data_IF_528872022436
#
_entry.id   IF_528872022436
#
_cell.length_a   1.000
_cell.length_b   1.000
_cell.length_c   1.000
_cell.angle_alpha   90.00
_cell.angle_beta   90.00
_cell.angle_gamma   90.00
#
_symmetry.space_group_name_H-M   'P 1'
#
loop_
_entity.id
_entity.type
_entity.pdbx_description
1 polymer ?
#
# COMPACT_ATOMS: atom_id res chain seq x y z
N UNK A 1 4.42 -2.11 -14.17
CA UNK A 1 5.17 -2.39 -12.54
C UNK A 1 4.50 -2.71 -11.75
N UNK A 2 3.61 -2.15 -10.80
CA UNK A 2 2.94 -2.01 -10.50
C UNK A 2 2.06 -3.92 -10.64
N UNK A 3 1.19 -3.90 -11.54
CA UNK A 3 0.41 -4.68 -12.63
C UNK A 3 0.94 -6.38 -12.82
N UNK A 4 2.64 -6.04 -13.13
CA UNK A 4 3.28 -7.35 -13.32
C UNK A 4 3.50 -7.48 -12.10
N UNK A 5 4.13 -6.95 -10.98
CA UNK A 5 4.07 -7.79 -9.71
C UNK A 5 3.52 -8.09 -8.92
N UNK A 6 1.78 -8.05 -9.08
CA UNK A 6 0.60 -8.39 -8.45
C UNK A 6 0.60 -9.32 -9.21
N UNK A 7 0.87 -9.33 -10.54
CA UNK A 7 0.78 -10.99 -11.56
C UNK A 7 1.49 -11.87 -11.21
N UNK A 8 2.33 -11.82 -10.54
CA UNK A 8 3.67 -13.07 -10.55
C UNK A 8 3.31 -13.17 -8.54
N UNK A 9 2.76 -12.59 -7.80
CA UNK A 9 3.11 -13.12 -6.73
C UNK A 9 1.25 -13.05 -6.59
N UNK A 10 0.01 -12.98 -7.13
CA UNK A 10 -1.05 -13.38 -6.56
C UNK A 10 -1.44 -14.61 -5.99
N UNK A 11 -0.26 -15.97 -6.41
CA UNK A 11 -0.55 -17.19 -5.52
C UNK A 11 -0.05 -17.15 -4.36
N UNK A 12 0.74 -15.92 -3.61
CA UNK A 12 1.44 -16.10 -2.60
C UNK A 12 0.25 -14.49 -1.76
N UNK A 13 -0.73 -13.92 -2.15
CA UNK A 13 -1.94 -13.02 -1.65
C UNK A 13 -2.85 -13.92 -1.08
N UNK A 14 -3.26 -15.01 -1.44
CA UNK A 14 -4.07 -15.79 -0.83
C UNK A 14 -3.69 -16.91 0.11
N UNK A 15 -2.57 -16.85 0.60
CA UNK A 15 -2.52 -17.52 1.95
C UNK A 15 -2.71 -16.92 3.06
N UNK A 16 -3.05 -17.10 4.04
CA UNK A 16 -3.31 -16.33 6.04
C UNK A 16 -2.24 -15.61 5.90
N UNK A 17 -1.66 -15.15 5.29
CA UNK A 17 -0.41 -13.60 5.40
C UNK A 17 -0.59 -13.14 3.85
N UNK A 18 -1.07 -12.17 3.81
CA UNK A 18 -1.62 -11.57 2.42
C UNK A 18 -0.12 -10.58 2.36
N UNK A 19 1.14 -10.97 1.30
CA UNK A 19 1.72 -9.84 1.45
C UNK A 19 1.54 -9.10 -0.23
N UNK A 20 1.02 -7.32 0.06
CA UNK A 20 0.67 -6.75 -0.71
C UNK A 20 1.93 -6.42 -0.90
N UNK A 21 2.86 -6.80 -1.56
CA UNK A 21 4.28 -5.88 -2.21
C UNK A 21 4.01 -5.09 -3.39
N UNK A 22 2.89 -4.56 -4.01
CA UNK A 22 2.64 -3.57 -4.99
C UNK A 22 2.13 -2.34 -3.98
N UNK A 23 2.33 -2.20 -2.68
CA UNK A 23 1.86 -1.64 -1.02
C UNK A 23 3.33 -0.23 -1.05
N UNK A 24 4.59 -0.77 -1.72
CA UNK A 24 6.05 -0.60 -1.83
C UNK A 24 6.25 0.62 -2.72
N UNK A 25 5.35 0.43 -3.85
CA UNK A 25 5.14 2.14 -4.24
C UNK A 25 4.16 3.00 -3.93
N UNK A 26 3.88 3.13 -2.71
CA UNK A 26 3.07 4.04 -2.13
C UNK A 26 4.27 5.09 -1.62
N UNK A 27 5.33 4.15 -1.78
CA UNK A 27 6.35 5.43 -1.15
C UNK A 27 6.61 6.45 -2.14
N UNK A 28 6.64 6.40 -3.19
CA UNK A 28 6.27 6.92 -4.18
C UNK A 28 5.89 8.46 -3.80
N UNK A 29 4.99 8.48 -3.61
CA UNK A 29 4.51 9.81 -3.31
C UNK A 29 5.08 10.62 -2.28
N UNK A 30 5.55 10.05 -1.13
CA UNK A 30 6.70 10.63 -0.39
C UNK A 30 7.56 11.55 -1.18
N UNK A 31 7.60 11.16 -2.89
CA UNK A 31 8.90 11.95 -3.52
C UNK A 31 8.64 12.69 -4.36
N UNK A 32 7.23 13.00 -5.02
CA UNK A 32 6.36 13.36 -5.65
C UNK A 32 4.44 13.45 -4.87
N UNK A 33 3.55 14.50 -5.36
CA UNK A 33 2.11 14.33 -4.25
C UNK A 33 1.36 13.43 -6.03
N UNK A 34 2.16 13.61 -7.05
CA UNK A 34 1.39 13.53 -8.31
C UNK A 34 1.54 12.03 -8.62
N UNK A 35 2.35 11.40 -7.61
CA UNK A 35 2.67 9.56 -8.07
C UNK A 35 1.14 9.17 -7.67
N UNK A 36 0.43 10.13 -6.45
CA UNK A 36 -0.99 9.44 -5.67
C UNK A 36 -1.69 8.74 -7.06
N UNK A 37 -2.01 9.55 -8.10
CA UNK A 37 -2.98 9.48 -9.17
C UNK A 37 -2.76 7.91 -10.30
N UNK A 38 -1.23 7.93 -10.03
CA UNK A 38 -0.60 6.07 -10.55
C UNK A 38 -0.98 5.74 -9.84
N UNK A 39 -0.45 5.61 -8.44
CA UNK A 39 -0.73 4.33 -7.36
C UNK A 39 -2.44 4.16 -7.31
N UNK A 40 -3.29 5.21 -7.01
CA UNK A 40 -4.73 5.16 -7.21
C UNK A 40 -4.95 4.09 -8.25
N UNK A 41 -4.46 4.67 -9.75
CA UNK A 41 -5.06 3.94 -10.59
C UNK A 41 -4.35 2.18 -10.62
N UNK A 42 -3.36 2.31 -10.16
CA UNK A 42 -2.62 0.66 -10.29
C UNK A 42 -3.84 -0.08 -8.57
N UNK A 43 -3.97 0.16 -7.67
CA UNK A 43 -4.99 0.09 -6.94
C UNK A 43 -5.83 -0.62 -7.57
N UNK A 44 -7.00 0.48 -8.00
CA UNK A 44 -7.82 0.16 -8.42
C UNK A 44 -8.04 -0.82 -9.69
N UNK A 45 -7.09 -0.91 -10.73
CA UNK A 45 -6.77 -2.09 -11.57
C UNK A 45 -6.24 -3.28 -10.56
N UNK A 46 -5.54 -3.77 -9.93
CA UNK A 46 -5.17 -4.51 -9.04
C UNK A 46 -6.31 -5.58 -8.43
N UNK A 47 -7.02 -4.27 -8.29
CA UNK A 47 -8.65 -5.02 -7.28
C UNK A 47 -9.40 -5.20 -8.45
N UNK A 48 -9.74 -4.44 -9.28
CA UNK A 48 -10.74 -5.03 -10.35
C UNK A 48 -9.99 -6.44 -11.11
N UNK A 49 -8.95 -6.78 -11.11
CA UNK A 49 -8.11 -7.84 -11.69
C UNK A 49 -7.99 -8.73 -11.01
N UNK A 50 -7.66 -8.83 -10.19
CA UNK A 50 -7.02 -9.91 -9.08
C UNK A 50 -7.78 -10.07 -7.77
N UNK A 51 -9.22 -9.41 -7.38
CA UNK A 51 -9.92 -9.37 -6.28
C UNK A 51 -11.62 -10.27 -6.95
N UNK A 52 -11.03 -11.86 -5.86
CA UNK A 52 -12.59 -12.66 -6.37
C UNK A 52 -13.80 -11.62 -5.06
N UNK A 53 -13.74 -10.28 -4.77
CA UNK A 53 -14.83 -10.12 -4.47
C UNK A 53 -14.94 -8.62 -4.49
N UNK A 54 -15.03 -8.33 -6.32
CA UNK A 54 -14.69 -7.34 -6.98
C UNK A 54 -15.74 -5.98 -6.26
N UNK A 55 -16.59 -6.04 -5.42
CA UNK A 55 -17.47 -4.67 -5.03
C UNK A 55 -16.93 -4.48 -3.23
N UNK A 56 -16.68 -4.85 -2.78
CA UNK A 56 -16.08 -5.06 -1.53
C UNK A 56 -14.58 -4.41 -1.54
N UNK A 57 -13.69 -5.02 -2.09
CA UNK A 57 -11.81 -4.94 -1.94
C UNK A 57 -12.26 -3.41 -3.10
N UNK A 58 -12.76 -3.17 -3.91
CA UNK A 58 -12.39 -2.09 -4.95
C UNK A 58 -13.00 -0.85 -3.91
N UNK A 59 -13.75 -0.52 -2.60
CA UNK A 59 -14.46 0.50 -2.18
C UNK A 59 -13.45 0.28 -0.75
N UNK A 60 -13.25 -0.35 0.32
CA UNK A 60 -12.13 -0.69 1.14
C UNK A 60 -10.96 -0.47 0.69
N UNK A 61 -10.38 -1.19 -0.36
CA UNK A 61 -9.00 -1.24 -0.68
C UNK A 61 -8.60 -0.27 -0.91
N UNK A 62 -9.31 0.74 -1.95
CA UNK A 62 -8.67 1.15 -2.99
C UNK A 62 -8.98 3.04 -1.78
N UNK A 63 -10.66 2.90 -0.90
CA UNK A 63 -10.56 4.27 0.27
C UNK A 63 -9.72 3.79 1.08
N UNK A 64 -8.84 2.94 1.49
CA UNK A 64 -7.90 2.55 2.84
C UNK A 64 -6.47 3.57 1.94
N UNK A 65 -6.13 2.88 0.41
CA UNK A 65 -4.99 3.64 0.17
C UNK A 65 -5.04 5.04 -0.22
N UNK A 66 -6.05 5.51 -0.34
CA UNK A 66 -6.71 7.17 -1.15
C UNK A 66 -6.28 7.52 0.75
N UNK A 67 -6.90 6.82 1.60
CA UNK A 67 -6.87 8.16 2.84
C UNK A 67 -5.83 7.77 3.14
N UNK A 68 -4.82 6.85 3.02
CA UNK A 68 -3.15 6.59 3.60
C UNK A 68 -2.43 7.41 2.93
N UNK A 69 -2.68 7.41 1.75
CA UNK A 69 -1.65 8.74 0.70
C UNK A 69 -1.94 10.14 1.19
N UNK A 70 -3.38 10.35 1.22
CA UNK A 70 -3.88 11.51 1.45
C UNK A 70 -3.04 11.88 3.29
N UNK A 71 -3.36 11.02 4.56
CA UNK A 71 -2.41 11.34 5.37
C UNK A 71 -1.00 11.48 5.22
N UNK A 72 -0.51 10.45 4.56
CA UNK A 72 1.06 11.10 4.49
C UNK A 72 1.47 11.82 3.46
N UNK A 73 0.57 12.60 2.63
CA UNK A 73 1.07 13.41 1.88
C UNK A 73 0.70 14.85 2.64
N UNK A 74 -0.20 15.29 3.91
CA UNK A 74 -0.47 15.82 4.41
C UNK A 74 0.55 16.12 5.98
N UNK A 75 0.67 14.83 6.50
CA UNK A 75 1.94 14.86 7.58
C UNK A 75 3.55 14.74 6.96
N UNK A 76 3.71 15.01 5.54
CA UNK A 76 4.42 14.70 4.71
C UNK A 76 4.92 16.36 4.67
N UNK A 77 4.30 17.80 4.48
CA UNK A 77 4.12 18.65 5.17
C UNK A 77 5.23 19.19 5.91
N UNK A 78 5.03 18.62 7.10
CA UNK A 78 5.48 18.72 8.38
C UNK A 78 6.56 18.37 8.72
N UNK A 79 7.10 17.49 8.12
CA UNK A 79 8.25 16.29 8.39
C UNK A 79 9.56 16.66 7.18
N UNK A 80 10.74 17.22 7.91
CA UNK A 80 12.00 17.32 6.70
C UNK A 80 12.44 15.88 7.09
N UNK A 81 12.48 15.75 6.02
CA UNK A 81 13.66 14.01 5.50
C UNK A 81 12.80 13.51 4.91
N UNK A 82 13.32 12.99 4.18
CA UNK A 82 12.73 11.68 2.85
C UNK A 82 12.52 10.45 3.64
N UNK A 83 13.43 9.88 4.46
CA UNK A 83 13.59 9.04 5.11
C UNK A 83 12.01 8.82 6.76
N UNK A 84 12.37 10.04 7.01
CA UNK A 84 11.43 9.77 8.29
C UNK A 84 10.05 9.93 7.57
N UNK A 85 9.63 10.40 6.61
CA UNK A 85 8.70 10.34 5.76
C UNK A 85 8.38 9.08 5.41
N UNK A 86 9.00 8.50 5.11
CA UNK A 86 8.52 6.71 4.42
C UNK A 86 8.07 6.19 5.70
N UNK A 87 9.12 6.36 6.90
CA UNK A 87 8.54 5.76 8.51
C UNK A 87 7.23 5.62 8.44
N UNK A 88 6.78 7.25 8.09
CA UNK A 88 5.30 7.23 9.12
C UNK A 88 4.54 7.19 8.25
N UNK A 89 4.92 6.94 6.50
CA UNK A 89 3.83 5.93 5.09
C UNK A 89 3.50 4.70 5.49
N UNK A 90 5.20 4.12 6.12
CA UNK A 90 4.55 2.89 7.08
C UNK A 90 4.28 2.56 7.90
N UNK A 91 4.14 3.34 8.57
CA UNK A 91 3.18 3.48 9.98
C UNK A 91 1.67 3.74 9.63
N UNK A 92 1.62 4.25 8.98
CA UNK A 92 0.00 5.16 8.52
C UNK A 92 -0.65 3.82 7.87
N UNK A 93 -0.10 3.49 6.99
CA UNK A 93 -0.42 2.18 6.02
C UNK A 93 -0.57 0.62 6.93
N UNK A 94 0.63 0.51 7.84
CA UNK A 94 0.22 -0.42 8.45
C UNK A 94 -0.76 -0.09 9.32
N UNK A 95 -1.39 0.74 9.85
CA UNK A 95 -2.29 0.74 11.05
C UNK A 95 -3.68 1.03 10.00
N UNK A 96 -3.80 1.65 8.76
CA UNK A 96 -5.03 2.03 7.86
C UNK A 96 -5.36 0.32 8.06
N UNK A 97 -4.50 -0.77 7.94
CA UNK A 97 -5.09 -2.28 7.99
C UNK A 97 -6.52 -2.86 8.35
N UNK A 98 -6.56 -1.87 9.43
CA UNK A 98 -7.65 -2.49 10.24
C UNK A 98 -9.01 -2.45 9.38
N UNK A 99 -9.22 -1.66 8.74
CA UNK A 99 -10.26 -1.09 7.55
C UNK A 99 -10.13 -2.71 6.74
N UNK A 100 -9.03 -3.02 5.99
CA UNK A 100 -9.34 -4.28 5.13
C UNK A 100 -9.47 -5.40 5.94
N UNK A 101 -9.21 -6.00 7.42
CA UNK A 101 -9.42 -6.43 8.11
C UNK A 101 -10.86 -6.51 8.38
N UNK A 102 -11.41 -5.08 9.04
CA UNK A 102 -12.95 -5.16 9.12
C UNK A 102 -13.69 -5.55 7.64
N UNK A 103 -13.36 -5.47 6.41
CA UNK A 103 -13.55 -6.30 5.13
C UNK A 103 -14.01 -7.40 5.11
N UNK A 104 -12.10 -8.21 5.28
CA UNK A 104 -12.13 -9.69 5.18
C UNK A 104 -13.40 -10.02 6.55
N UNK A 105 -13.68 -9.26 7.95
CA UNK A 105 -14.46 -9.84 8.69
C UNK A 105 -16.04 -10.05 7.69
N UNK A 106 -16.20 -9.08 7.22
CA UNK A 106 -17.40 -8.36 6.81
C UNK A 106 -18.05 -9.59 5.55
N UNK A 107 -17.20 -9.88 4.70
CA UNK A 107 -17.17 -10.54 3.05
C UNK A 107 -17.11 -11.99 3.59
N UNK A 108 -16.10 -12.87 4.22
CA UNK A 108 -15.69 -13.86 4.18
C UNK A 108 -15.82 -14.14 5.76
N UNK A 109 -16.26 -13.62 6.83
CA UNK A 109 -16.65 -14.08 8.25
C UNK A 109 -15.41 -14.35 8.79
N UNK A 110 -13.88 -14.20 8.52
CA UNK A 110 -12.93 -14.09 9.14
C UNK A 110 -12.63 -13.59 10.54
N UNK A 111 -11.59 -14.30 11.34
CA UNK A 111 -11.37 -13.29 13.01
C UNK A 111 -10.94 -11.73 12.58
N UNK A 112 -11.48 -11.37 13.19
CA UNK A 112 -11.13 -9.51 12.98
C UNK A 112 -9.32 -9.25 13.09
N UNK A 113 -9.25 -10.32 14.54
CA UNK A 113 -7.67 -9.58 15.35
C UNK A 113 -6.34 -10.43 14.36
N UNK A 114 -7.66 -11.69 14.19
CA UNK A 114 -5.82 -12.49 13.28
C UNK A 114 -5.79 -11.77 11.87
N UNK A 115 -6.77 -11.77 11.40
CA UNK A 115 -7.02 -11.34 9.96
C UNK A 115 -6.07 -9.86 9.46
N UNK A 116 -6.44 -8.30 10.89
CA UNK A 116 -5.51 -7.55 11.38
C UNK A 116 -4.07 -7.79 11.66
N UNK A 117 -3.79 -8.89 12.14
CA UNK A 117 -2.29 -9.15 13.02
C UNK A 117 -1.64 -9.59 11.31
N UNK A 118 -2.18 -10.54 10.85
CA UNK A 118 -1.42 -11.01 9.31
C UNK A 118 -1.20 -10.08 8.64
N UNK A 119 -2.18 -9.12 8.00
CA UNK A 119 -2.36 -8.10 7.30
C UNK A 119 -1.14 -6.93 7.38
N UNK A 120 -1.72 -6.65 9.10
CA UNK A 120 -0.82 -5.56 9.24
C UNK A 120 0.74 -5.60 9.24
N UNK A 121 1.41 -7.05 9.75
CA UNK A 121 2.61 -7.20 9.82
C UNK A 121 2.88 -7.74 8.41
N UNK A 122 2.33 -8.56 7.28
CA UNK A 122 2.52 -8.28 6.06
C UNK A 122 3.04 -7.04 5.61
N UNK A 123 1.90 -5.71 5.86
CA UNK A 123 2.15 -4.68 5.19
C UNK A 123 3.22 -3.90 5.82
N UNK A 124 3.06 -3.87 7.04
CA UNK A 124 4.69 -3.40 8.08
C UNK A 124 5.81 -3.60 7.20
N UNK A 125 6.07 -5.63 6.87
CA UNK A 125 7.04 -6.18 6.49
C UNK A 125 7.55 -5.78 5.00
N UNK A 126 6.51 -5.26 4.43
CA UNK A 126 6.29 -4.92 2.86
C UNK A 126 7.09 -3.62 2.61
N UNK A 127 6.30 -2.79 3.70
CA UNK A 127 6.87 -1.30 3.52
C UNK A 127 7.94 -0.79 4.23
N UNK A 128 8.85 -1.38 5.34
CA UNK A 128 9.73 -1.32 5.75
C UNK A 128 11.09 -2.14 4.22
N UNK A 129 10.77 -3.31 3.77
CA UNK A 129 11.89 -3.67 2.59
C UNK A 129 11.35 -2.66 1.72
N UNK A 130 10.13 -2.04 1.85
CA UNK A 130 10.09 -0.72 0.35
C UNK A 130 11.05 0.62 1.02
N UNK A 131 11.64 0.92 2.10
CA UNK A 131 12.32 1.96 2.43
C UNK A 131 13.72 1.91 1.12
N UNK A 132 14.52 0.86 1.51
CA UNK A 132 15.85 0.96 0.96
C UNK A 132 15.45 0.90 -0.77
N UNK A 133 14.31 0.16 -0.91
CA UNK A 133 14.55 -0.46 -2.67
C UNK A 133 14.29 1.58 -3.12
N UNK A 134 13.16 1.76 -2.78
CA UNK A 134 12.59 3.48 -2.91
C UNK A 134 13.78 3.85 -3.27
N UNK A 135 14.57 4.00 -1.65
CA UNK A 135 15.53 5.12 -1.78
C UNK A 135 16.63 4.94 -2.83
N UNK A 136 17.05 3.43 -2.53
CA UNK A 136 18.13 3.20 -4.12
C UNK A 136 17.46 3.61 -5.49
N UNK A 137 16.10 3.78 -5.58
CA UNK A 137 15.54 3.32 -7.11
C UNK A 137 15.39 5.11 -7.39
N UNK A 138 15.32 5.75 -6.23
CA UNK A 138 14.98 7.28 -6.22
C UNK A 138 16.10 8.13 -6.84
N UNK A 139 17.32 7.42 -5.86
CA UNK A 139 19.10 7.78 -6.58
C UNK A 139 19.59 7.27 -7.99
N UNK A 140 18.61 6.55 -8.59
CA UNK A 140 19.06 6.09 -9.93
C UNK A 140 18.54 7.11 -10.64
N UNK A 141 17.12 7.25 -10.99
CA UNK A 141 15.88 7.61 -11.42
C UNK A 141 15.42 8.72 -11.08
N UNK A 142 15.80 9.57 -10.09
CA UNK A 142 15.38 10.66 -9.82
C UNK A 142 13.97 11.20 -10.04
N UNK A 143 13.23 10.62 -8.74
CA UNK A 143 11.50 10.55 -9.00
C UNK A 143 11.03 11.77 -9.14
N UNK A 144 11.92 12.94 -7.98
CA UNK A 144 11.34 14.47 -8.18
C UNK A 144 11.41 15.12 -9.44
N UNK A 145 12.46 15.00 -10.15
CA UNK A 145 12.49 15.37 -11.68
C UNK A 145 11.79 14.84 -13.05
N UNK A 146 11.43 13.71 -12.77
CA UNK A 146 10.03 13.36 -13.71
C UNK A 146 8.85 13.81 -13.85
N UNK A 147 8.09 14.32 -13.22
CA UNK A 147 6.93 14.77 -13.64
C UNK A 147 6.66 16.55 -12.61
#
# INVERSE_FOLDING_TARGET
>A
MYLAVTHFISPFGFTNIQFRVSEMFNHLVVFNKKYIYGIVLGVFLANLIYSPMKGYDLIFGVGQTILSLLITIATAKFIKGIITRMIINTIVFSLSMFLIAIELKLALGFPFLMTYLTTAIGEFIVMIVGIPIMYYLNKRVKFEHLI
#
